data_IF_784843341177
#
_entry.id   IF_784843341177
#
_cell.length_a   1.000
_cell.length_b   1.000
_cell.length_c   1.000
_cell.angle_alpha   90.00
_cell.angle_beta   90.00
_cell.angle_gamma   90.00
#
_symmetry.space_group_name_H-M   'P 1'
#
loop_
_entity.id
_entity.type
_entity.pdbx_description
1 polymer ?
#
# COMPACT_ATOMS: atom_id res chain seq x y z
N UNK A 1 -28.43 14.71 13.65
CA UNK A 1 -28.71 15.48 12.22
C UNK A 1 -28.07 14.91 11.50
N UNK A 2 -28.32 13.87 9.91
CA UNK A 2 -27.73 13.66 9.40
C UNK A 2 -26.59 14.39 8.12
N UNK A 3 -25.02 14.21 8.10
CA UNK A 3 -24.81 14.71 7.35
C UNK A 3 -25.14 14.57 5.33
N UNK A 4 -25.23 15.32 4.65
CA UNK A 4 -25.56 14.98 3.34
C UNK A 4 -24.20 14.81 2.50
N UNK A 5 -24.17 13.66 1.30
CA UNK A 5 -23.35 13.62 0.70
C UNK A 5 -23.97 12.43 -1.12
N UNK A 6 -23.35 12.86 -1.62
CA UNK A 6 -23.26 11.76 -2.94
C UNK A 6 -22.72 10.92 -2.50
N UNK A 7 -21.91 10.07 -2.04
CA UNK A 7 -21.53 8.42 -2.12
C UNK A 7 -20.58 8.58 -0.43
N UNK A 8 -20.69 7.54 0.09
CA UNK A 8 -20.13 6.89 1.15
C UNK A 8 -19.31 6.19 0.64
N UNK A 9 -17.73 6.30 1.65
CA UNK A 9 -17.31 5.16 0.89
C UNK A 9 -16.79 4.95 2.69
N UNK A 10 -16.90 3.18 2.82
CA UNK A 10 -17.11 2.76 3.97
C UNK A 10 -15.41 1.65 3.97
N UNK A 11 -14.50 2.35 4.93
CA UNK A 11 -13.10 2.12 4.80
C UNK A 11 -12.20 2.95 3.75
N UNK A 12 -11.03 3.72 5.04
CA UNK A 12 -10.15 4.40 4.28
C UNK A 12 -8.63 3.77 3.77
N UNK A 13 -9.04 2.35 3.42
CA UNK A 13 -7.57 1.74 2.61
C UNK A 13 -7.34 2.05 1.67
N UNK A 14 -6.67 1.21 0.73
CA UNK A 14 -6.07 1.71 -0.69
C UNK A 14 -7.26 1.54 -1.47
N UNK A 15 -8.08 0.80 -1.07
CA UNK A 15 -9.02 0.54 -2.63
C UNK A 15 -10.26 1.80 -2.15
N UNK A 16 -10.50 2.04 -0.80
CA UNK A 16 -12.01 3.23 -0.49
C UNK A 16 -11.50 4.30 -0.94
N UNK A 17 -9.60 4.72 -0.34
CA UNK A 17 -9.29 6.17 -0.81
C UNK A 17 -8.86 6.34 -2.57
N UNK A 18 -8.79 5.01 -3.14
CA UNK A 18 -8.57 5.24 -4.41
C UNK A 18 -9.94 5.33 -4.87
N UNK A 19 -10.50 4.43 -4.99
CA UNK A 19 -12.30 4.93 -4.97
C UNK A 19 -13.00 6.31 -4.52
N UNK A 20 -12.57 6.89 -3.56
CA UNK A 20 -12.77 8.10 -3.26
C UNK A 20 -12.43 9.14 -3.99
N UNK A 21 -11.06 9.45 -4.21
CA UNK A 21 -10.07 10.12 -5.34
C UNK A 21 -11.53 10.41 -6.51
N UNK A 22 -11.04 9.25 -7.12
CA UNK A 22 -11.71 9.00 -8.34
C UNK A 22 -13.10 9.83 -8.83
N UNK A 23 -13.96 9.51 -7.54
CA UNK A 23 -15.56 10.29 -7.22
C UNK A 23 -15.35 11.62 -7.21
N UNK A 24 -14.28 12.20 -6.15
CA UNK A 24 -14.37 13.20 -5.65
C UNK A 24 -13.51 14.52 -7.04
N UNK A 25 -12.26 13.46 -8.08
CA UNK A 25 -11.96 14.38 -8.96
C UNK A 25 -13.04 14.49 -9.99
N UNK A 26 -14.36 13.83 -10.22
CA UNK A 26 -15.52 13.82 -11.27
C UNK A 26 -16.55 14.63 -10.39
N UNK A 27 -16.20 15.59 -9.55
CA UNK A 27 -17.05 16.78 -9.12
C UNK A 27 -17.84 16.09 -7.41
N UNK A 28 -18.13 15.31 -7.81
CA UNK A 28 -18.72 14.06 -6.45
C UNK A 28 -18.57 14.80 -5.00
N UNK A 29 -19.51 14.96 -4.02
CA UNK A 29 -19.29 15.22 -2.95
C UNK A 29 -19.44 13.62 -1.95
N UNK A 30 -17.74 13.51 -1.64
CA UNK A 30 -17.89 12.12 -0.87
C UNK A 30 -17.42 12.25 0.63
N UNK A 31 -17.88 11.20 1.13
CA UNK A 31 -17.34 10.89 2.66
C UNK A 31 -16.80 9.73 2.82
N UNK A 32 -15.36 9.37 3.43
CA UNK A 32 -15.02 8.19 3.46
C UNK A 32 -15.20 7.88 5.34
N UNK A 33 -15.81 6.71 5.40
CA UNK A 33 -15.89 6.47 7.12
C UNK A 33 -14.73 5.29 7.08
N UNK A 34 -13.94 5.66 8.33
CA UNK A 34 -12.66 5.07 8.29
C UNK A 34 -12.71 4.42 9.83
N UNK A 35 -13.03 3.25 10.27
CA UNK A 35 -12.88 2.73 11.75
C UNK A 35 -11.52 3.07 12.37
N UNK A 36 -10.62 3.07 12.10
CA UNK A 36 -9.82 3.71 12.74
C UNK A 36 -8.82 4.91 12.96
N UNK A 37 -8.57 5.12 13.68
CA UNK A 37 -7.51 6.52 13.84
C UNK A 37 -6.80 6.86 12.80
N UNK A 38 -6.54 6.19 11.72
CA UNK A 38 -5.43 6.23 10.58
C UNK A 38 -6.66 5.48 9.40
N UNK A 39 -5.83 6.00 7.98
CA UNK A 39 -6.15 5.53 6.89
C UNK A 39 -5.15 4.12 6.58
N UNK A 40 -5.32 3.51 5.42
CA UNK A 40 -4.16 2.67 4.93
C UNK A 40 -4.75 1.31 5.18
N UNK A 41 -5.22 1.13 6.06
CA UNK A 41 -5.78 -0.26 6.66
C UNK A 41 -4.99 -1.31 6.76
N UNK A 42 -4.60 -1.92 5.75
CA UNK A 42 -3.94 -3.48 5.82
C UNK A 42 -2.23 -3.12 5.14
N UNK A 43 -2.01 -1.70 4.43
CA UNK A 43 -1.08 -1.11 4.51
C UNK A 43 -0.58 -0.30 5.94
N UNK A 44 0.38 -0.03 6.58
CA UNK A 44 0.63 0.47 7.56
C UNK A 44 2.61 0.57 7.88
N UNK A 45 2.67 1.99 7.39
CA UNK A 45 4.40 2.65 7.69
C UNK A 45 4.57 2.75 9.07
N UNK A 46 5.22 2.40 9.68
CA UNK A 46 5.40 3.30 10.59
C UNK A 46 6.48 3.89 10.93
N UNK A 47 7.08 5.07 11.66
CA UNK A 47 8.13 6.01 11.91
C UNK A 47 8.47 5.96 13.05
N UNK A 48 9.66 6.55 13.24
CA UNK A 48 10.44 5.97 14.59
C UNK A 48 12.31 6.53 14.63
N UNK A 49 12.83 6.38 15.74
CA UNK A 49 14.22 7.08 15.16
C UNK A 49 15.33 5.87 15.12
N UNK A 50 14.73 4.47 15.48
CA UNK A 50 15.29 3.01 15.20
C UNK A 50 15.14 2.36 14.03
N UNK A 51 14.09 2.99 12.86
CA UNK A 51 14.11 2.17 11.83
C UNK A 51 13.76 3.55 10.74
N UNK A 52 13.69 4.27 11.15
CA UNK A 52 13.57 5.46 10.38
C UNK A 52 11.89 5.69 9.99
N UNK A 53 11.89 4.63 8.62
CA UNK A 53 10.14 3.84 8.78
C UNK A 53 10.30 2.32 8.39
N UNK A 54 9.24 1.77 8.50
CA UNK A 54 9.17 0.49 8.26
C UNK A 54 7.80 0.18 7.79
N UNK A 55 7.51 -0.77 7.29
CA UNK A 55 5.98 -1.45 6.36
C UNK A 55 5.33 -2.64 7.44
N UNK A 56 5.05 -2.28 8.24
CA UNK A 56 4.34 -3.30 8.81
C UNK A 56 3.14 -3.99 7.87
N UNK A 57 3.10 -3.76 6.95
CA UNK A 57 1.64 -4.42 5.97
C UNK A 57 2.37 -4.34 4.74
N UNK A 58 1.27 -4.18 3.73
CA UNK A 58 1.29 -4.57 2.31
C UNK A 58 2.61 -3.53 1.77
N UNK A 59 3.49 -3.88 1.45
CA UNK A 59 4.81 -2.86 0.76
C UNK A 59 5.19 -3.06 -0.23
N UNK A 60 5.14 -4.55 -0.88
CA UNK A 60 5.83 -4.81 -2.29
C UNK A 60 5.28 -4.49 -3.28
N UNK A 61 5.37 -3.53 -4.55
CA UNK A 61 4.88 -3.51 -5.98
C UNK A 61 5.94 -4.05 -6.86
N UNK A 62 5.20 -4.20 -8.17
CA UNK A 62 6.30 -5.05 -9.04
C UNK A 62 5.66 -4.77 -10.27
N UNK A 63 6.28 -5.49 -11.42
CA UNK A 63 6.32 -5.13 -12.53
C UNK A 63 4.76 -5.85 -12.82
N UNK A 64 4.29 -5.70 -14.45
CA UNK A 64 2.10 -5.79 -14.45
C UNK A 64 1.40 -4.66 -13.22
N UNK A 65 1.72 -4.17 -12.52
CA UNK A 65 1.52 -4.11 -11.28
C UNK A 65 0.78 -2.43 -11.78
N UNK A 66 0.45 -1.97 -13.04
CA UNK A 66 0.26 -0.73 -13.28
C UNK A 66 -0.40 0.27 -12.77
N UNK A 67 -1.65 0.15 -11.95
CA UNK A 67 -2.70 1.09 -11.49
C UNK A 67 -2.00 1.14 -10.13
N UNK A 68 -1.89 0.65 -9.30
CA UNK A 68 -0.81 1.00 -8.00
C UNK A 68 0.73 2.05 -8.17
N UNK A 69 1.26 1.28 -9.38
CA UNK A 69 2.54 2.43 -9.53
C UNK A 69 2.16 3.57 -10.35
N UNK A 70 1.12 3.54 -10.62
CA UNK A 70 0.80 4.95 -11.87
C UNK A 70 -0.22 5.95 -10.30
N UNK A 71 -0.71 5.25 -9.63
CA UNK A 71 -0.99 5.96 -8.49
C UNK A 71 -0.07 6.44 -7.54
N UNK A 72 0.83 5.72 -7.35
CA UNK A 72 2.39 6.54 -6.27
C UNK A 72 2.93 7.23 -7.45
N UNK A 73 2.91 7.16 -8.31
CA UNK A 73 3.45 8.58 -9.24
C UNK A 73 2.77 9.90 -9.33
N UNK A 74 1.32 9.52 -9.62
CA UNK A 74 0.15 10.57 -9.54
C UNK A 74 0.64 11.44 -8.14
N UNK A 75 0.86 10.78 -7.19
CA UNK A 75 0.86 11.02 -5.74
C UNK A 75 2.67 11.56 -5.38
N UNK A 76 3.62 11.88 -6.33
CA UNK A 76 4.78 11.73 -5.62
C UNK A 76 5.57 11.16 -5.18
N UNK A 77 5.36 9.86 -5.59
CA UNK A 77 5.95 8.57 -4.55
C UNK A 77 7.24 7.90 -5.12
N UNK A 78 8.11 7.66 -5.10
CA UNK A 78 9.33 6.90 -5.59
C UNK A 78 9.42 5.08 -5.14
N UNK A 79 9.57 4.55 -6.04
CA UNK A 79 9.95 3.06 -5.55
C UNK A 79 11.56 2.89 -6.04
N UNK A 80 11.87 1.85 -5.08
CA UNK A 80 13.44 1.02 -4.93
C UNK A 80 13.05 -0.33 -5.40
N UNK A 81 14.40 -0.91 -5.92
CA UNK A 81 14.75 -2.55 -6.31
C UNK A 81 14.84 -2.81 -4.88
N UNK A 82 14.02 -4.39 -4.72
CA UNK A 82 14.59 -5.19 -2.76
C UNK A 82 16.13 -5.80 -3.17
N UNK A 83 17.30 -5.28 -2.30
CA UNK A 83 17.71 -6.37 -2.71
C UNK A 83 17.79 -7.97 -2.48
N UNK A 84 18.13 -8.69 -3.98
CA UNK A 84 17.48 -9.80 -4.23
C UNK A 84 18.82 -10.47 -4.37
N UNK A 85 20.22 -10.19 -4.46
CA UNK A 85 21.39 -10.54 -4.60
C UNK A 85 21.60 -11.58 -3.20
N UNK A 86 21.74 -11.43 -2.14
CA UNK A 86 21.90 -12.09 -1.00
C UNK A 86 20.95 -13.48 -0.84
N UNK A 87 21.12 -14.19 0.28
CA UNK A 87 20.89 -15.55 0.74
C UNK A 87 19.34 -15.34 0.70
N UNK A 88 18.51 -15.83 0.42
CA UNK A 88 17.22 -15.20 0.90
C UNK A 88 16.85 -16.71 1.60
N UNK A 89 16.26 -16.52 2.72
CA UNK A 89 15.95 -17.64 3.59
C UNK A 89 14.19 -17.67 3.78
N UNK A 90 14.15 -18.74 2.70
CA UNK A 90 12.21 -19.09 2.89
C UNK A 90 12.07 -20.07 4.06
N UNK A 91 11.29 -19.83 4.76
CA UNK A 91 11.11 -20.46 6.04
C UNK A 91 9.63 -20.95 5.66
N UNK A 92 9.80 -22.34 4.88
CA UNK A 92 8.43 -23.13 4.82
C UNK A 92 8.14 -24.13 6.08
N UNK A 93 6.97 -24.02 6.90
CA UNK A 93 6.01 -24.55 7.79
C UNK A 93 7.23 -25.86 8.72
N UNK A 94 7.84 -26.60 7.47
CA UNK A 94 8.47 -28.19 7.41
C UNK A 94 9.88 -27.98 7.32
N UNK A 95 10.48 -26.95 6.43
CA UNK A 95 11.88 -27.04 5.71
C UNK A 95 12.08 -25.20 5.94
N UNK A 96 13.44 -25.26 5.95
CA UNK A 96 14.14 -24.19 5.80
C UNK A 96 14.89 -24.39 3.99
N UNK A 97 14.85 -23.65 3.30
CA UNK A 97 15.53 -23.80 2.12
C UNK A 97 16.40 -22.55 2.34
N UNK A 98 17.76 -22.53 1.92
CA UNK A 98 18.70 -21.44 1.39
C UNK A 98 18.75 -21.16 0.07
N UNK A 99 18.53 -20.41 -0.58
CA UNK A 99 18.56 -19.93 -1.88
C UNK A 99 19.19 -19.06 -2.12
N UNK A 100 20.32 -19.02 -3.29
CA UNK A 100 20.81 -17.96 -3.67
C UNK A 100 19.61 -17.55 -5.30
N UNK A 101 18.87 -16.36 -4.89
CA UNK A 101 18.75 -15.70 -6.13
C UNK A 101 19.36 -14.56 -7.17
N UNK A 102 19.49 -15.33 -8.50
CA UNK A 102 19.92 -13.94 -9.01
C UNK A 102 19.00 -13.66 -9.89
N UNK A 103 18.31 -12.29 -9.78
CA UNK A 103 17.03 -12.22 -10.89
C UNK A 103 17.38 -11.87 -12.44
N UNK A 104 16.77 -12.20 -12.55
CA UNK A 104 16.40 -12.58 -14.83
C UNK A 104 16.95 -11.22 -15.12
N UNK A 105 17.25 -9.78 -14.49
CA UNK A 105 16.97 -8.76 -14.88
C UNK A 105 18.61 -8.17 -14.82
#
# INVERSE_FOLDING_TARGET
MSHKCDVIVVGGGISGMAAAKLLHDSGLNVVVLEARERVGGRTYTIRNQEVKYVDLGGSYVGPTQNRILRLAKELGLETYKVNEVERLIHHVKVEVRIQRHTPPW
#
